data_IF_947195250299
#
_entry.id   IF_947195250299
#
_cell.length_a   1.000
_cell.length_b   1.000
_cell.length_c   1.000
_cell.angle_alpha   90.00
_cell.angle_beta   90.00
_cell.angle_gamma   90.00
#
_symmetry.space_group_name_H-M   'P 1'
#
loop_
_entity.id
_entity.type
_entity.pdbx_description
1 polymer ?
#
# COMPACT_ATOMS: atom_id res chain seq x y z
N UNK A 1 -5.58 8.45 5.32
CA UNK A 1 -4.70 9.25 5.61
C UNK A 1 -4.95 10.06 5.92
N UNK A 2 -5.59 11.30 5.91
CA UNK A 2 -6.05 12.51 7.03
C UNK A 2 -6.86 12.20 8.58
N UNK A 3 -8.23 11.50 8.11
CA UNK A 3 -8.94 10.99 9.69
C UNK A 3 -7.99 9.88 10.79
N UNK A 4 -6.97 9.45 10.43
CA UNK A 4 -6.06 9.14 11.24
C UNK A 4 -4.94 10.43 11.84
N UNK A 5 -4.29 10.91 10.77
CA UNK A 5 -3.57 12.29 11.39
C UNK A 5 -4.02 13.12 12.16
N UNK A 6 -5.22 13.33 11.94
CA UNK A 6 -6.20 14.21 12.67
C UNK A 6 -6.43 13.96 13.93
N UNK A 7 -6.97 12.37 14.10
CA UNK A 7 -7.41 11.71 15.56
C UNK A 7 -8.82 11.52 15.00
N UNK A 8 -9.38 11.72 13.79
CA UNK A 8 -10.65 11.35 13.85
C UNK A 8 -11.13 10.09 13.54
N UNK A 9 -10.05 9.31 13.58
CA UNK A 9 -10.29 7.78 13.58
C UNK A 9 -9.60 7.12 14.67
N UNK A 10 -10.51 6.68 15.98
CA UNK A 10 -9.75 5.94 16.71
C UNK A 10 -10.17 4.65 16.76
N UNK A 11 -9.57 4.12 17.53
CA UNK A 11 -9.62 2.41 18.07
C UNK A 11 -11.31 1.92 18.03
N UNK A 12 -11.35 0.48 17.40
CA UNK A 12 -13.38 0.50 17.76
C UNK A 12 -14.31 1.24 17.08
N UNK A 13 -14.15 2.07 16.39
CA UNK A 13 -14.97 2.46 15.44
C UNK A 13 -15.38 1.51 14.50
N UNK A 14 -16.66 2.12 13.67
CA UNK A 14 -17.58 1.59 12.39
C UNK A 14 -16.97 2.92 11.84
N UNK A 15 -16.47 2.83 10.68
CA UNK A 15 -15.98 3.99 9.49
C UNK A 15 -16.22 3.55 8.12
N UNK A 16 -17.47 4.36 7.55
CA UNK A 16 -17.63 3.77 6.33
C UNK A 16 -17.59 4.90 5.57
N UNK A 17 -17.16 4.83 3.96
CA UNK A 17 -16.99 6.46 3.20
C UNK A 17 -17.08 5.35 1.74
N UNK A 18 -17.29 6.68 1.25
CA UNK A 18 -17.57 6.66 -0.48
C UNK A 18 -16.36 6.29 -1.51
N UNK A 19 -15.24 5.89 -0.85
CA UNK A 19 -13.80 5.57 -1.06
C UNK A 19 -13.95 3.87 -0.64
N UNK A 20 -13.32 3.22 -1.85
CA UNK A 20 -12.80 1.87 -1.76
C UNK A 20 -11.87 1.31 -0.52
N UNK A 21 -10.51 2.75 -0.53
CA UNK A 21 -9.62 2.43 0.62
C UNK A 21 -9.52 2.84 1.89
N UNK A 22 -11.03 3.23 1.98
CA UNK A 22 -11.46 3.21 3.49
C UNK A 22 -10.97 2.10 4.52
N UNK A 23 -11.18 0.81 3.82
CA UNK A 23 -9.94 0.40 4.75
C UNK A 23 -8.91 0.27 5.20
N UNK A 24 -8.17 1.16 5.29
CA UNK A 24 -7.29 1.76 5.81
C UNK A 24 -6.94 2.38 6.99
N UNK A 25 -8.07 2.20 7.67
CA UNK A 25 -8.35 3.01 9.24
C UNK A 25 -8.56 2.07 9.94
N UNK A 26 -8.42 0.54 9.50
CA UNK A 26 -8.37 -0.88 10.15
C UNK A 26 -6.81 -0.91 10.81
N UNK A 27 -6.05 -0.41 10.64
CA UNK A 27 -4.62 -0.04 10.84
C UNK A 27 -4.99 0.08 12.14
N UNK A 28 -5.77 0.92 13.24
CA UNK A 28 -6.15 1.41 13.91
C UNK A 28 -7.01 0.83 15.21
N UNK A 29 -7.40 -0.62 14.31
CA UNK A 29 -8.57 -1.72 14.91
C UNK A 29 -9.87 -0.95 14.61
N UNK A 30 -9.80 -0.31 13.91
CA UNK A 30 -11.67 -0.09 13.33
C UNK A 30 -12.18 -0.62 12.14
N UNK A 31 -13.50 -1.41 12.08
CA UNK A 31 -13.91 -1.91 11.39
C UNK A 31 -14.13 -0.72 10.29
N UNK A 32 -13.65 -0.69 8.86
CA UNK A 32 -13.57 0.26 7.95
C UNK A 32 -13.80 -0.17 6.63
N UNK A 33 -14.61 0.44 6.12
CA UNK A 33 -14.67 -0.04 4.36
C UNK A 33 -15.45 0.69 3.34
N UNK A 34 -15.06 0.86 2.50
CA UNK A 34 -15.74 1.54 1.00
C UNK A 34 -17.45 1.24 1.02
N UNK A 35 -17.95 2.37 0.71
CA UNK A 35 -19.89 1.80 0.18
C UNK A 35 -19.91 2.63 -0.75
N UNK A 36 -21.04 2.34 -1.12
CA UNK A 36 -21.10 3.31 -2.48
C UNK A 36 -22.26 4.79 -2.43
N UNK A 37 -22.74 5.11 -3.47
CA UNK A 37 -23.29 6.91 -3.43
C UNK A 37 -24.58 6.58 -2.53
N UNK A 38 -25.33 5.51 -2.67
CA UNK A 38 -26.78 5.37 -2.32
C UNK A 38 -26.40 5.10 -0.54
N UNK A 39 -25.55 3.84 -0.26
CA UNK A 39 -25.42 3.98 1.48
C UNK A 39 -24.82 4.72 2.04
N UNK A 40 -24.19 6.39 1.29
CA UNK A 40 -23.51 6.99 1.83
C UNK A 40 -24.89 7.91 2.32
N UNK A 41 -25.64 8.38 1.41
CA UNK A 41 -27.11 8.47 1.78
C UNK A 41 -27.68 8.49 2.70
N UNK A 42 -27.76 7.35 2.76
CA UNK A 42 -28.37 5.98 3.80
C UNK A 42 -27.57 6.52 5.20
N UNK A 43 -26.44 6.64 5.34
CA UNK A 43 -25.63 6.65 6.56
C UNK A 43 -25.80 7.99 7.10
N UNK A 44 -25.67 9.15 6.31
CA UNK A 44 -25.90 10.52 6.73
C UNK A 44 -27.22 10.46 6.89
N UNK A 45 -28.39 10.03 6.24
CA UNK A 45 -29.61 9.80 7.11
C UNK A 45 -29.81 9.47 8.28
N UNK A 46 -30.09 8.60 8.77
CA UNK A 46 -29.96 7.24 9.68
C UNK A 46 -28.59 6.82 10.96
N UNK A 47 -27.57 7.31 10.33
CA UNK A 47 -26.83 6.34 11.10
C UNK A 47 -25.98 4.95 11.19
N UNK A 48 -26.92 4.61 10.12
CA UNK A 48 -26.77 2.76 9.93
C UNK A 48 -26.62 2.61 9.14
N UNK A 49 -26.06 1.38 8.72
CA UNK A 49 -25.80 0.92 7.60
C UNK A 49 -25.95 -1.06 7.53
N UNK A 50 -27.44 -1.17 6.71
CA UNK A 50 -27.43 -2.67 7.09
C UNK A 50 -25.97 -3.55 6.31
N UNK A 51 -25.49 -4.47 6.58
CA UNK A 51 -24.25 -5.43 6.42
C UNK A 51 -24.24 -6.76 6.39
N UNK A 52 -24.38 -7.59 5.77
CA UNK A 52 -23.76 -8.82 6.03
C UNK A 52 -22.84 -9.46 6.43
N UNK A 53 -22.43 -9.88 7.85
CA UNK A 53 -21.42 -10.88 8.51
C UNK A 53 -20.29 -11.54 7.28
N UNK A 54 -19.55 -10.73 7.58
CA UNK A 54 -17.96 -11.39 6.85
C UNK A 54 -17.40 -12.31 7.77
N UNK A 55 -16.61 -13.31 6.73
CA UNK A 55 -16.07 -14.56 7.44
C UNK A 55 -14.72 -13.83 7.80
N UNK A 56 -14.57 -14.98 8.83
CA UNK A 56 -13.04 -14.09 9.85
C UNK A 56 -11.55 -14.42 8.48
N UNK A 57 -10.87 -13.83 7.99
CA UNK A 57 -9.45 -14.75 7.33
C UNK A 57 -8.90 -13.80 8.41
N UNK A 58 -7.19 -14.98 9.28
CA UNK A 58 -6.14 -14.32 9.32
C UNK A 58 -5.12 -14.41 8.60
N UNK A 59 -3.97 -13.52 8.20
CA UNK A 59 -2.82 -13.60 7.85
C UNK A 59 -1.97 -13.52 8.72
N UNK A 60 -1.54 -14.60 9.45
CA UNK A 60 -0.37 -14.55 10.01
C UNK A 60 0.99 -14.09 9.59
N UNK A 61 1.98 -13.35 9.95
CA UNK A 61 2.97 -12.87 9.36
C UNK A 61 3.90 -12.81 10.25
N UNK A 62 5.17 -14.06 10.09
CA UNK A 62 5.73 -14.04 11.98
C UNK A 62 7.36 -14.22 10.81
N UNK A 63 8.07 -13.13 12.01
CA UNK A 63 9.97 -13.24 11.73
C UNK A 63 10.12 -11.69 11.82
N UNK A 64 11.28 -11.83 11.09
CA UNK A 64 12.06 -10.72 10.97
C UNK A 64 11.97 -10.49 9.33
N UNK A 65 11.71 -8.96 9.02
CA UNK A 65 11.74 -8.19 7.62
C UNK A 65 13.65 -8.28 7.12
N UNK A 66 13.76 -8.82 5.63
CA UNK A 66 14.66 -8.07 5.48
C UNK A 66 15.08 -6.97 5.08
N UNK A 67 16.12 -6.61 5.23
CA UNK A 67 16.68 -4.80 5.03
C UNK A 67 15.90 -4.94 3.93
N UNK A 68 15.45 -3.08 3.56
CA UNK A 68 14.85 -2.58 2.86
C UNK A 68 13.31 -3.21 2.20
N UNK A 69 13.05 -4.30 3.15
CA UNK A 69 11.82 -4.68 3.01
C UNK A 69 10.11 -3.92 3.54
N UNK A 70 9.38 -3.57 3.13
CA UNK A 70 8.85 -2.48 3.80
C UNK A 70 7.19 -3.16 4.22
N UNK A 71 6.56 -2.28 4.57
CA UNK A 71 4.72 -3.20 4.46
C UNK A 71 4.25 -3.49 3.20
N UNK A 72 4.73 -2.07 2.37
CA UNK A 72 4.56 -2.67 1.00
C UNK A 72 4.82 -3.99 0.00
N UNK A 73 5.54 -4.22 0.52
CA UNK A 73 5.96 -5.44 -0.40
C UNK A 73 5.87 -6.80 0.40
N UNK A 74 4.92 -6.58 1.87
CA UNK A 74 4.47 -7.75 2.72
C UNK A 74 3.11 -7.65 2.16
N UNK A 75 2.07 -6.68 1.60
CA UNK A 75 0.65 -6.32 1.06
C UNK A 75 0.84 -7.06 -0.33
N UNK A 76 1.81 -6.85 -1.31
CA UNK A 76 2.32 -7.08 -2.28
C UNK A 76 2.21 -8.94 -2.23
N UNK A 77 3.38 -9.39 -1.43
CA UNK A 77 3.79 -10.50 -1.13
C UNK A 77 2.24 -11.26 -0.64
N UNK A 78 1.58 -10.91 -0.49
CA UNK A 78 0.09 -11.48 0.46
C UNK A 78 -0.86 -11.65 -0.84
N UNK A 79 -0.91 -10.68 -1.61
CA UNK A 79 -2.17 -10.31 -2.57
C UNK A 79 -1.46 -11.52 -3.86
N UNK A 80 0.10 -11.46 -4.24
CA UNK A 80 0.36 -12.79 -4.95
C UNK A 80 -0.02 -13.74 -4.67
N UNK A 81 0.16 -14.24 -3.43
CA UNK A 81 -0.11 -15.41 -2.60
C UNK A 81 -1.22 -15.61 -3.07
N UNK A 82 -2.67 -15.17 -2.72
CA UNK A 82 -3.85 -15.19 -2.13
C UNK A 82 -4.91 -14.78 -3.79
N UNK A 83 -4.24 -14.32 -4.54
CA UNK A 83 -4.99 -13.29 -5.43
C UNK A 83 -5.88 -12.10 -5.15
N UNK A 84 -6.22 -11.80 -6.11
CA UNK A 84 -7.25 -10.31 -6.03
C UNK A 84 -8.87 -10.68 -5.56
N UNK A 85 -9.17 -12.09 -5.87
CA UNK A 85 -10.19 -12.49 -4.73
C UNK A 85 -9.87 -13.72 -3.38
N UNK A 86 -8.66 -13.28 -3.04
CA UNK A 86 -8.35 -14.16 -1.63
C UNK A 86 -8.96 -14.23 -1.13
N UNK A 87 -9.54 -12.42 -0.32
CA UNK A 87 -10.01 -11.80 0.88
C UNK A 87 -11.69 -12.32 0.77
N UNK A 88 -12.63 -12.43 -0.77
CA UNK A 88 -13.72 -12.03 -0.99
C UNK A 88 -14.80 -12.65 -0.25
N UNK A 89 -15.53 -12.10 0.92
CA UNK A 89 -16.37 -12.14 1.80
C UNK A 89 -15.66 -12.33 3.10
N UNK A 90 -14.66 -12.18 3.02
CA UNK A 90 -13.81 -12.36 4.62
C UNK A 90 -13.62 -10.77 4.59
N UNK A 91 -13.66 -10.60 6.33
CA UNK A 91 -12.86 -9.69 6.87
C UNK A 91 -11.26 -10.13 6.85
N UNK A 92 -10.34 -9.48 6.85
CA UNK A 92 -9.01 -9.53 7.00
C UNK A 92 -8.06 -9.78 8.61
N UNK A 93 -8.11 -10.36 9.07
CA UNK A 93 -7.22 -9.62 10.64
C UNK A 93 -5.88 -10.09 9.94
N UNK A 94 -4.50 -8.81 10.07
CA UNK A 94 -3.49 -9.02 10.19
C UNK A 94 -2.58 -9.24 10.91
N UNK A 95 -1.96 -9.94 11.26
CA UNK A 95 -1.67 -10.48 12.49
C UNK A 95 -0.02 -11.15 12.73
N UNK A 96 0.34 -11.52 13.66
CA UNK A 96 1.70 -11.80 13.99
C UNK A 96 2.84 -11.36 14.37
N UNK A 97 4.20 -11.72 14.42
CA UNK A 97 5.14 -10.54 15.12
C UNK A 97 5.60 -9.55 13.96
N UNK A 98 5.85 -9.75 13.12
CA UNK A 98 6.10 -8.86 11.88
C UNK A 98 5.59 -7.91 11.69
N UNK A 99 3.88 -8.26 11.95
CA UNK A 99 2.79 -7.05 11.95
C UNK A 99 2.59 -6.39 13.18
N UNK A 100 2.91 -6.77 13.98
CA UNK A 100 3.19 -6.09 15.63
C UNK A 100 4.35 -5.30 15.18
N UNK A 101 5.79 -5.55 14.57
CA UNK A 101 6.82 -4.98 14.52
C UNK A 101 6.59 -4.03 13.36
N UNK A 102 5.84 -4.09 12.66
CA UNK A 102 5.95 -2.29 11.76
C UNK A 102 5.53 -1.33 12.73
N UNK A 103 5.29 -0.31 12.17
CA UNK A 103 4.60 1.22 12.82
C UNK A 103 3.25 1.50 12.25
N UNK A 104 2.65 2.35 13.22
CA UNK A 104 0.68 2.34 12.16
C UNK A 104 0.61 2.46 11.25
N UNK A 105 1.55 3.58 10.71
CA UNK A 105 1.90 4.16 9.01
C UNK A 105 1.99 2.63 8.35
N UNK A 106 2.75 1.99 8.43
CA UNK A 106 2.90 0.27 7.80
C UNK A 106 1.77 -0.19 7.81
N UNK A 107 1.23 -0.42 9.30
CA UNK A 107 -0.01 -1.07 9.01
C UNK A 107 -0.82 -0.39 8.12
N UNK A 108 -1.46 0.95 8.25
CA UNK A 108 -2.10 1.66 6.68
C UNK A 108 -1.49 1.33 5.74
N UNK A 109 -0.46 1.03 5.37
CA UNK A 109 -0.36 0.51 3.37
C UNK A 109 -0.67 -0.87 3.52
N UNK A 110 -0.81 -1.72 4.94
CA UNK A 110 -1.47 -2.69 4.76
C UNK A 110 -2.94 -3.65 4.45
N UNK A 111 -3.18 -2.42 5.39
CA UNK A 111 -4.71 -2.52 5.41
C UNK A 111 -5.23 -1.62 4.08
N UNK A 112 -4.90 -0.70 3.73
CA UNK A 112 -5.31 0.23 2.23
C UNK A 112 -5.35 -1.36 1.36
N UNK A 113 -4.16 -1.93 1.10
CA UNK A 113 -4.00 -2.88 0.37
C UNK A 113 -5.32 -4.21 0.04
N UNK A 114 -5.96 -4.41 1.66
CA UNK A 114 -6.77 -5.09 1.77
C UNK A 114 -7.65 -5.25 0.77
N UNK A 115 -8.03 -4.54 -0.09
CA UNK A 115 -9.21 -4.74 -1.15
C UNK A 115 -8.72 -4.97 -1.99
N UNK A 116 -7.44 -4.85 -2.74
CA UNK A 116 -6.18 -5.49 -4.04
C UNK A 116 -6.37 -6.89 -3.41
N UNK A 117 -6.61 -7.27 -2.28
CA UNK A 117 -6.68 -8.68 -2.15
C UNK A 117 -8.40 -9.45 -2.27
N UNK A 118 -9.45 -8.43 -2.45
CA UNK A 118 -10.78 -8.96 -2.56
C UNK A 118 -11.55 -8.54 -1.49
N UNK A 119 -10.34 -8.41 -0.01
CA UNK A 119 -11.17 -8.06 0.97
C UNK A 119 -11.77 -6.70 1.36
N UNK A 120 -13.13 -6.02 1.55
CA UNK A 120 -13.67 -4.62 2.10
C UNK A 120 -12.96 -4.67 3.01
N UNK A 121 -11.98 -5.49 4.10
CA UNK A 121 -12.09 -4.96 5.45
C UNK A 121 -10.44 -5.44 5.93
N UNK A 122 -9.78 -4.86 6.32
CA UNK A 122 -8.46 -5.18 6.88
C UNK A 122 -8.24 -4.72 7.96
N UNK A 123 -7.66 -5.19 9.23
CA UNK A 123 -7.52 -4.89 10.59
C UNK A 123 -6.57 -5.71 11.26
N UNK A 124 -5.98 -4.52 12.15
CA UNK A 124 -5.17 -4.90 13.06
C UNK A 124 -4.83 -4.82 14.71
N UNK A 125 -4.62 -5.91 15.57
CA UNK A 125 -5.35 -5.23 16.79
C UNK A 125 -4.36 -4.56 17.36
N UNK A 126 -5.10 -3.95 18.19
CA UNK A 126 -4.88 -2.33 18.81
C UNK A 126 -3.39 -3.12 20.12
N UNK A 127 -2.28 -2.33 19.68
CA UNK A 127 -1.36 -2.13 20.78
C UNK A 127 -0.83 -0.87 21.37
N UNK A 128 0.03 -0.89 22.23
CA UNK A 128 0.93 0.66 22.59
C UNK A 128 1.05 1.26 21.57
N UNK A 129 1.86 0.84 20.45
CA UNK A 129 2.00 1.60 19.12
C UNK A 129 1.08 2.14 18.18
N UNK A 130 -0.16 2.02 18.21
CA UNK A 130 -1.65 2.11 18.03
C UNK A 130 -2.12 3.38 19.54
N UNK A 131 -1.80 3.41 20.49
CA UNK A 131 -2.46 3.82 20.96
C UNK A 131 -1.46 5.52 21.19
N UNK A 132 -0.40 5.24 21.25
CA UNK A 132 0.70 6.37 21.10
C UNK A 132 0.50 6.95 19.69
N UNK A 133 -0.01 6.56 18.58
CA UNK A 133 0.05 6.91 17.36
C UNK A 133 -1.46 8.00 17.81
N UNK A 134 -2.29 7.75 17.96
CA UNK A 134 -3.70 8.84 18.61
C UNK A 134 -3.11 9.64 19.82
N UNK A 135 -2.04 9.30 20.89
CA UNK A 135 -2.18 10.38 21.66
C UNK A 135 -2.30 12.05 21.08
N UNK A 136 -2.59 12.81 21.71
CA UNK A 136 -1.98 14.18 21.60
C UNK A 136 -2.50 14.27 20.00
N UNK A 137 -3.72 14.01 19.08
CA UNK A 137 -3.79 13.89 18.07
C UNK A 137 -4.99 15.07 18.18
N UNK A 138 -5.57 16.12 17.41
CA UNK A 138 -6.66 17.05 17.32
C UNK A 138 -7.84 16.55 18.28
N UNK A 139 -8.36 15.22 17.50
CA UNK A 139 -9.62 15.09 18.02
C UNK A 139 -9.26 13.97 19.01
N UNK A 140 -8.13 13.51 19.29
CA UNK A 140 -8.32 12.22 20.29
C UNK A 140 -8.98 13.00 21.48
N UNK A 141 -9.69 12.14 22.08
CA UNK A 141 -10.29 11.95 23.97
C UNK A 141 -8.97 12.54 24.26
N UNK A 142 -8.75 13.27 25.68
CA UNK A 142 -8.41 13.95 26.60
C UNK A 142 -8.38 13.73 28.01
N UNK A 143 -7.67 13.98 28.89
CA UNK A 143 -7.83 13.74 30.35
C UNK A 143 -8.46 12.35 31.07
N UNK A 144 -9.52 12.30 31.41
CA UNK A 144 -10.43 10.97 32.18
C UNK A 144 -10.96 9.91 30.60
N UNK A 145 -11.10 10.87 30.29
CA UNK A 145 -11.91 10.01 28.59
C UNK A 145 -10.81 9.58 27.87
N UNK A 146 -9.52 9.90 27.96
CA UNK A 146 -8.41 9.00 27.59
C UNK A 146 -8.01 8.19 28.03
N UNK A 147 -7.97 8.51 29.41
CA UNK A 147 -7.48 6.86 30.19
C UNK A 147 -8.98 5.81 29.94
N UNK A 148 -10.30 5.86 30.19
CA UNK A 148 -11.39 5.41 29.79
C UNK A 148 -10.78 4.74 28.35
N UNK A 149 -10.78 5.69 27.17
CA UNK A 149 -10.99 5.16 25.88
C UNK A 149 -9.26 4.29 25.71
N UNK A 150 -8.39 4.47 26.26
CA UNK A 150 -6.70 3.41 26.91
C UNK A 150 -7.54 2.01 26.89
N UNK A 151 -8.40 2.02 28.37
CA UNK A 151 -8.83 0.71 28.90
C UNK A 151 -9.45 0.44 28.19
N UNK A 152 -10.44 0.70 27.40
CA UNK A 152 -11.12 0.17 26.37
C UNK A 152 -10.39 -0.28 25.22
N UNK A 153 -9.35 0.18 24.61
CA UNK A 153 -8.91 0.02 23.52
C UNK A 153 -7.92 -1.19 23.57
N UNK A 154 -7.27 -1.47 24.93
CA UNK A 154 -6.64 -2.59 25.22
C UNK A 154 -7.17 -3.80 24.76
N UNK A 155 -8.44 -3.86 24.94
CA UNK A 155 -9.49 -5.23 24.50
C UNK A 155 -9.22 -5.33 23.15
N UNK A 156 -9.15 -4.23 22.33
CA UNK A 156 -9.66 -4.55 21.09
C UNK A 156 -8.47 -5.63 20.24
N UNK A 157 -8.48 -6.76 20.39
CA UNK A 157 -7.48 -7.93 19.91
C UNK A 157 -8.37 -8.99 20.17
N UNK A 158 -8.03 -10.16 19.39
CA UNK A 158 -8.52 -11.33 18.99
C UNK A 158 -8.40 -11.85 20.64
N UNK A 159 -9.36 -12.79 21.33
CA UNK A 159 -9.42 -13.64 22.04
C UNK A 159 -8.58 -14.66 22.23
N UNK A 160 -7.86 -15.21 23.06
CA UNK A 160 -7.44 -16.55 22.41
C UNK A 160 -8.45 -17.79 22.61
N UNK A 161 -8.01 -18.47 21.84
CA UNK A 161 -8.85 -19.63 20.97
C UNK A 161 -9.98 -19.13 19.66
N UNK A 162 -10.39 -17.53 19.85
CA UNK A 162 -10.87 -17.14 18.99
C UNK A 162 -10.98 -17.78 16.89
N UNK A 163 -12.07 -18.29 16.80
CA UNK A 163 -12.55 -19.09 15.83
C UNK A 163 -12.47 -18.00 14.56
N UNK A 164 -11.38 -18.26 13.20
CA UNK A 164 -11.34 -18.00 12.07
C UNK A 164 -11.83 -18.52 11.44
N UNK A 165 -12.41 -18.79 10.04
CA UNK A 165 -12.97 -19.17 8.85
C UNK A 165 -11.76 -19.55 8.07
N UNK A 166 -10.49 -18.95 8.13
CA UNK A 166 -9.71 -19.35 7.12
C UNK A 166 -8.38 -18.66 8.10
N UNK A 167 -6.89 -19.40 7.95
CA UNK A 167 -5.69 -18.82 8.28
C UNK A 167 -4.70 -19.14 7.31
N UNK A 168 -4.06 -18.33 6.91
CA UNK A 168 -2.57 -18.08 6.20
C UNK A 168 -1.39 -17.80 7.11
N UNK A 169 -0.64 -18.54 7.07
CA UNK A 169 0.82 -18.24 7.58
C UNK A 169 1.69 -17.94 6.74
N UNK A 170 2.49 -17.20 7.13
CA UNK A 170 3.84 -16.41 6.10
C UNK A 170 5.03 -16.26 6.96
N UNK A 171 6.17 -16.71 6.07
CA UNK A 171 7.25 -16.23 7.17
C UNK A 171 7.86 -15.14 5.73
N UNK A 172 8.01 -14.04 6.99
CA UNK A 172 8.72 -12.64 6.85
C UNK A 172 9.87 -12.65 6.19
N UNK A 173 10.81 -13.93 6.34
CA UNK A 173 11.89 -14.03 5.84
C UNK A 173 11.98 -14.42 4.53
N UNK A 174 10.93 -15.23 3.77
CA UNK A 174 10.35 -15.54 2.25
C UNK A 174 9.92 -14.45 1.23
N UNK A 175 9.83 -12.81 2.22
CA UNK A 175 9.25 -11.80 1.84
C UNK A 175 10.42 -11.13 1.19
N UNK A 176 10.65 -10.70 -0.08
CA UNK A 176 11.53 -10.08 -0.89
C UNK A 176 11.09 -8.84 -1.29
N UNK A 177 11.98 -7.68 -1.52
CA UNK A 177 11.29 -6.28 -2.50
C UNK A 177 10.50 -6.66 -3.43
N UNK A 178 9.28 -6.37 -3.65
CA UNK A 178 8.26 -6.40 -4.41
C UNK A 178 8.20 -6.08 -6.26
N UNK A 179 7.90 -6.16 -7.20
CA UNK A 179 7.60 -5.39 -8.11
C UNK A 179 6.46 -6.35 -8.64
N UNK A 180 5.65 -5.54 -9.52
CA UNK A 180 4.45 -6.26 -10.03
C UNK A 180 4.89 -6.33 -11.62
N UNK A 181 5.01 -7.58 -12.19
CA UNK A 181 5.56 -7.54 -13.77
C UNK A 181 4.09 -7.44 -14.60
N UNK A 182 3.03 -7.87 -14.23
CA UNK A 182 1.73 -7.55 -14.92
C UNK A 182 0.30 -6.50 -15.23
N UNK A 183 -0.31 -6.66 -15.32
CA UNK A 183 -1.50 -5.34 -15.05
C UNK A 183 -2.24 -5.75 -13.78
N UNK A 184 -2.14 -6.71 -12.52
CA UNK A 184 -3.03 -6.93 -11.66
C UNK A 184 -1.75 -7.30 -10.12
N UNK A 185 -2.07 -6.09 -9.16
CA UNK A 185 -1.32 -6.09 -8.05
C UNK A 185 -0.72 -7.94 -7.30
N UNK A 186 -1.99 -8.99 -8.53
CA UNK A 186 -1.23 -10.45 -7.58
C UNK A 186 -0.49 -11.09 -8.82
N UNK A 187 -0.33 -10.09 -10.17
CA UNK A 187 1.23 -9.85 -10.71
C UNK A 187 2.56 -9.84 -10.71
N UNK A 188 2.81 -10.45 -9.26
CA UNK A 188 4.21 -9.66 -8.70
C UNK A 188 4.85 -11.10 -7.97
N UNK A 189 6.23 -10.72 -8.00
CA UNK A 189 7.48 -11.34 -8.18
C UNK A 189 8.44 -10.12 -7.39
N UNK A 190 9.31 -10.88 -6.43
CA UNK A 190 10.52 -10.04 -5.98
C UNK A 190 11.09 -9.69 -7.06
N UNK A 191 12.01 -8.65 -6.50
CA UNK A 191 12.91 -7.73 -7.70
C UNK A 191 14.08 -8.66 -8.22
N UNK A 192 14.40 -9.47 -7.87
CA UNK A 192 15.11 -10.88 -8.62
C UNK A 192 14.59 -11.73 -8.95
N UNK A 193 13.06 -11.53 -9.19
CA UNK A 193 12.70 -12.51 -10.16
C UNK A 193 12.56 -12.58 -11.38
N UNK A 194 12.07 -13.42 -11.91
CA UNK A 194 11.91 -13.31 -13.77
C UNK A 194 10.41 -13.64 -14.05
N UNK A 195 10.04 -12.75 -14.57
CA UNK A 195 8.92 -12.91 -15.69
C UNK A 195 8.32 -13.97 -15.86
N UNK A 196 7.40 -14.44 -15.47
CA UNK A 196 6.30 -15.77 -15.63
C UNK A 196 6.76 -16.38 -16.89
N UNK A 197 6.32 -17.58 -17.65
CA UNK A 197 6.40 -18.27 -18.92
C UNK A 197 4.93 -18.55 -19.10
N UNK A 198 4.35 -18.42 -19.95
CA UNK A 198 2.86 -18.92 -19.65
C UNK A 198 2.85 -20.43 -20.54
N UNK A 199 3.73 -20.57 -20.98
CA UNK A 199 4.23 -22.06 -21.67
C UNK A 199 4.52 -23.32 -20.43
N UNK A 200 4.97 -22.52 -19.35
CA UNK A 200 5.11 -23.23 -18.03
C UNK A 200 3.60 -22.99 -17.04
N UNK A 201 2.50 -22.43 -16.85
CA UNK A 201 1.40 -22.36 -16.64
C UNK A 201 0.38 -23.73 -16.79
N UNK A 202 0.24 -24.29 -15.91
CA UNK A 202 -0.76 -25.48 -15.67
C UNK A 202 -2.33 -25.01 -16.13
N UNK A 203 -2.72 -24.00 -15.62
CA UNK A 203 -3.99 -23.38 -15.81
C UNK A 203 -3.96 -22.66 -17.09
N UNK A 204 -4.84 -23.20 -18.21
CA UNK A 204 -5.36 -21.95 -19.22
C UNK A 204 -5.63 -21.18 -18.85
N UNK A 205 -6.69 -20.74 -17.82
CA UNK A 205 -7.02 -19.44 -17.89
C UNK A 205 -5.59 -18.15 -17.21
N UNK A 206 -5.13 -19.07 -16.10
CA UNK A 206 -3.81 -18.14 -15.95
C UNK A 206 -2.64 -18.07 -16.91
N UNK A 207 -2.43 -19.06 -17.62
CA UNK A 207 -1.58 -18.80 -18.75
C UNK A 207 -2.07 -17.42 -19.95
N UNK A 208 -3.52 -18.18 -20.15
CA UNK A 208 -3.86 -16.71 -20.98
C UNK A 208 -4.33 -15.41 -20.11
N UNK A 209 -4.17 -14.90 -19.46
CA UNK A 209 -3.92 -13.92 -18.03
C UNK A 209 -2.34 -13.32 -18.14
N UNK A 210 -1.53 -14.38 -18.21
CA UNK A 210 -0.39 -14.06 -18.12
C UNK A 210 -0.03 -13.45 -20.02
N UNK A 211 -0.04 -14.17 -20.96
CA UNK A 211 -0.22 -13.92 -22.28
C UNK A 211 -0.53 -12.23 -22.76
N UNK A 212 -2.09 -12.29 -21.99
CA UNK A 212 -2.29 -10.81 -22.60
C UNK A 212 -1.74 -9.76 -21.37
N UNK A 213 -1.44 -10.31 -20.28
CA UNK A 213 -0.55 -9.19 -19.14
C UNK A 213 0.79 -8.84 -19.74
N UNK A 214 1.48 -9.56 -20.35
CA UNK A 214 2.86 -9.71 -21.08
C UNK A 214 2.33 -8.85 -22.57
N UNK A 215 1.82 -9.12 -22.98
CA UNK A 215 1.31 -8.31 -24.42
C UNK A 215 1.10 -7.00 -23.95
N UNK A 216 0.06 -6.59 -23.17
CA UNK A 216 0.03 -5.40 -23.00
C UNK A 216 1.29 -3.95 -22.26
N UNK A 217 1.72 -5.11 -21.29
CA UNK A 217 2.98 -4.69 -20.79
C UNK A 217 4.33 -4.41 -21.00
N UNK A 218 4.62 -4.65 -22.13
CA UNK A 218 5.52 -5.12 -23.64
C UNK A 218 6.38 -6.19 -22.69
N UNK A 219 6.07 -7.28 -22.22
CA UNK A 219 7.41 -7.99 -21.71
C UNK A 219 7.48 -9.41 -22.18
N UNK A 220 8.90 -9.74 -21.84
CA UNK A 220 8.79 -11.21 -22.41
C UNK A 220 9.07 -11.82 -21.69
N UNK A 221 8.22 -13.32 -21.97
CA UNK A 221 8.57 -14.24 -20.35
C UNK A 221 9.41 -14.40 -20.46
N UNK A 222 10.38 -14.93 -19.10
CA UNK A 222 11.65 -15.04 -18.50
C UNK A 222 12.62 -14.40 -18.42
N UNK A 223 11.96 -12.51 -18.66
CA UNK A 223 13.03 -11.73 -18.64
C UNK A 223 13.53 -11.42 -16.88
N UNK A 224 14.37 -11.14 -16.58
CA UNK A 224 14.89 -10.90 -14.83
C UNK A 224 13.95 -9.48 -15.38
N UNK A 225 13.35 -9.28 -14.22
CA UNK A 225 12.36 -7.96 -14.17
C UNK A 225 13.26 -6.97 -13.93
N UNK A 226 14.98 -6.76 -12.93
CA UNK A 226 15.65 -6.32 -12.61
C UNK A 226 16.44 -5.61 -14.19
N UNK A 227 15.97 -6.08 -15.19
CA UNK A 227 16.30 -5.91 -16.41
C UNK A 227 16.05 -4.90 -16.88
N UNK A 228 14.54 -4.54 -16.70
CA UNK A 228 13.75 -3.52 -17.37
C UNK A 228 13.68 -2.26 -17.11
N UNK A 229 14.27 -1.54 -17.94
CA UNK A 229 14.09 0.07 -17.82
C UNK A 229 12.82 0.35 -17.68
N UNK A 230 13.27 1.98 -17.02
CA UNK A 230 12.06 2.63 -16.91
C UNK A 230 11.93 3.78 -17.35
N UNK A 231 11.05 4.64 -17.50
CA UNK A 231 10.83 5.87 -18.40
C UNK A 231 10.53 7.10 -16.81
N UNK A 232 9.49 6.56 -15.96
CA UNK A 232 9.15 7.71 -14.68
C UNK A 232 8.87 7.15 -13.50
N UNK A 233 9.32 7.72 -12.58
CA UNK A 233 8.64 7.36 -10.92
C UNK A 233 7.91 8.33 -10.61
N UNK A 234 7.06 7.46 -9.82
CA UNK A 234 6.15 8.20 -8.92
C UNK A 234 6.18 7.61 -7.35
N UNK A 235 6.96 8.66 -6.35
CA UNK A 235 6.64 8.47 -5.04
C UNK A 235 5.70 8.89 -4.51
N UNK A 236 4.07 8.85 -4.47
CA UNK A 236 2.98 9.19 -3.92
C UNK A 236 2.39 8.07 -3.78
N UNK A 237 1.16 8.67 -3.16
CA UNK A 237 -0.27 7.97 -3.17
C UNK A 237 -0.93 7.76 -1.76
N UNK A 238 -2.27 7.54 -1.13
CA UNK A 238 -2.85 6.91 -0.19
C UNK A 238 -2.13 5.67 0.52
N UNK A 239 -1.77 4.96 -0.40
CA UNK A 239 -0.90 3.89 -0.13
C UNK A 239 0.40 4.17 0.74
N UNK A 240 1.57 5.08 0.41
CA UNK A 240 2.83 5.21 0.68
C UNK A 240 3.28 6.63 0.46
N UNK A 241 2.86 7.21 0.87
CA UNK A 241 2.99 8.52 1.12
C UNK A 241 3.28 9.68 2.42
N UNK A 242 3.47 8.69 3.46
CA UNK A 242 3.46 9.28 4.82
C UNK A 242 4.75 9.87 4.84
N UNK A 243 4.89 10.37 6.20
CA UNK A 243 6.54 10.92 6.62
C UNK A 243 7.35 9.50 6.19
N UNK A 244 7.17 8.01 7.04
CA UNK A 244 8.15 7.21 6.82
C UNK A 244 8.46 6.68 5.47
N UNK A 245 7.54 6.97 4.87
CA UNK A 245 7.73 6.58 3.21
C UNK A 245 8.86 7.40 2.53
N UNK A 246 8.29 9.08 2.92
CA UNK A 246 9.22 9.41 2.21
C UNK A 246 10.75 9.82 2.55
N UNK A 247 10.69 9.78 4.11
CA UNK A 247 12.29 9.49 4.66
C UNK A 247 13.04 8.36 4.32
N UNK A 248 12.18 6.89 3.64
CA UNK A 248 12.93 5.63 3.73
C UNK A 248 13.41 6.06 2.02
N UNK A 249 12.85 6.88 1.06
CA UNK A 249 13.22 6.93 -0.04
C UNK A 249 14.20 8.07 -0.16
N UNK A 250 13.93 9.00 0.34
CA UNK A 250 15.23 10.56 0.81
C UNK A 250 16.65 9.62 0.82
N UNK A 251 16.08 8.43 2.25
CA UNK A 251 17.47 7.88 2.43
C UNK A 251 18.27 7.35 1.61
N UNK A 252 17.79 6.31 0.46
CA UNK A 252 18.18 5.93 -1.07
C UNK A 252 18.56 6.91 -1.74
N UNK A 253 17.88 7.91 -2.16
CA UNK A 253 18.17 9.17 -3.20
C UNK A 253 18.91 10.07 -2.16
N UNK A 254 19.51 10.35 -0.91
CA UNK A 254 20.43 11.28 -0.65
C UNK A 254 22.14 11.08 -0.89
N UNK A 255 22.39 12.42 -1.73
CA UNK A 255 23.37 12.38 -2.60
C UNK A 255 23.57 11.39 -4.09
N UNK A 256 22.59 11.16 -4.57
CA UNK A 256 22.37 10.66 -5.62
C UNK A 256 21.97 11.60 -6.77
N UNK A 257 21.77 10.86 -7.65
CA UNK A 257 21.10 11.90 -9.19
C UNK A 257 20.24 10.55 -9.57
N UNK A 258 18.85 10.86 -10.40
CA UNK A 258 18.34 10.02 -11.24
C UNK A 258 18.92 9.56 -12.35
N UNK A 259 18.51 8.82 -12.78
CA UNK A 259 19.30 8.14 -13.73
C UNK A 259 18.98 9.09 -15.10
N UNK A 260 19.99 9.29 -16.33
CA UNK A 260 19.70 10.11 -17.52
C UNK A 260 18.34 9.41 -18.77
N UNK A 261 17.82 8.17 -18.73
CA UNK A 261 16.67 7.74 -19.04
C UNK A 261 15.32 7.87 -18.37
N UNK A 262 15.77 8.40 -17.15
CA UNK A 262 14.34 8.99 -16.36
C UNK A 262 14.02 10.23 -16.81
N UNK A 263 12.70 10.22 -17.41
CA UNK A 263 12.31 11.61 -18.33
C UNK A 263 11.24 12.28 -17.30
N UNK A 264 11.02 11.38 -16.13
CA UNK A 264 10.21 12.72 -14.80
C UNK A 264 9.90 11.14 -13.77
N UNK A 265 10.36 11.75 -12.57
CA UNK A 265 10.41 11.73 -11.26
C UNK A 265 10.14 12.57 -10.17
N UNK A 266 8.24 11.89 -9.75
CA UNK A 266 7.97 12.62 -8.81
C UNK A 266 7.37 12.42 -7.13
N UNK A 267 7.68 12.89 -6.77
CA UNK A 267 7.15 12.70 -5.03
C UNK A 267 6.11 13.63 -4.90
N UNK A 268 5.33 13.09 -4.41
CA UNK A 268 3.85 13.78 -3.63
C UNK A 268 3.54 13.41 -2.51
N UNK A 269 3.50 14.35 -1.64
CA UNK A 269 3.32 14.02 -0.14
C UNK A 269 1.25 13.49 -0.13
N UNK A 270 1.48 12.51 1.41
CA UNK A 270 -0.46 12.39 1.05
C UNK A 270 -1.25 13.34 1.78
N UNK A 271 -0.55 14.49 2.32
CA UNK A 271 -1.18 15.21 3.36
C UNK A 271 -0.44 16.96 3.04
N UNK A 272 -0.94 18.03 3.29
CA UNK A 272 -0.44 19.21 3.67
C UNK A 272 0.40 19.21 4.64
N UNK A 273 -0.11 18.60 5.95
CA UNK A 273 0.67 17.86 6.90
C UNK A 273 2.05 17.40 7.06
N UNK A 274 2.03 16.18 6.49
CA UNK A 274 3.04 15.29 5.95
C UNK A 274 4.24 16.32 4.93
N UNK A 275 3.28 17.03 4.03
CA UNK A 275 4.29 17.82 3.12
C UNK A 275 5.13 18.93 4.19
N UNK A 276 4.60 19.59 5.10
CA UNK A 276 5.10 20.87 5.75
C UNK A 276 6.00 19.88 6.76
N UNK A 277 5.94 18.46 7.51
CA UNK A 277 6.60 17.99 8.03
C UNK A 277 8.18 17.79 7.46
N UNK A 278 7.90 16.91 5.84
CA UNK A 278 9.10 16.72 4.96
C UNK A 278 10.06 17.96 5.03
N UNK A 279 9.16 18.67 4.23
CA UNK A 279 9.94 20.25 4.60
C UNK A 279 10.79 20.73 5.89
N UNK A 280 10.13 20.87 6.51
CA UNK A 280 11.13 21.17 8.19
C UNK A 280 11.96 20.24 8.13
N UNK A 281 11.87 18.54 7.78
CA UNK A 281 12.70 18.09 7.61
C UNK A 281 14.03 17.67 6.59
N UNK A 282 13.96 18.37 5.73
CA UNK A 282 14.50 19.14 4.49
C UNK A 282 14.83 17.78 3.33
N UNK A 283 13.39 16.97 3.85
CA UNK A 283 13.70 15.58 2.47
C UNK A 283 13.47 16.08 1.10
N UNK A 284 12.26 17.46 0.96
CA UNK A 284 11.98 18.15 -0.08
C UNK A 284 13.33 18.27 -1.20
N UNK A 285 14.48 19.00 -0.54
CA UNK A 285 15.55 19.13 -0.58
C UNK A 285 16.47 18.25 -1.30
N UNK A 286 16.58 17.32 -0.55
CA UNK A 286 17.35 15.98 -1.11
C UNK A 286 16.76 15.53 -1.87
N UNK A 287 15.24 15.32 -2.68
CA UNK A 287 15.03 14.91 -3.75
C UNK A 287 14.77 15.88 -4.96
N UNK A 288 14.81 17.52 -4.68
CA UNK A 288 14.93 18.32 -5.37
C UNK A 288 16.63 18.32 -6.05
N UNK A 289 17.48 18.02 -5.31
CA UNK A 289 19.03 17.89 -5.48
C UNK A 289 19.15 16.88 -6.15
N UNK A 290 18.51 15.48 -6.04
CA UNK A 290 19.00 14.03 -6.97
C UNK A 290 17.66 14.42 -8.21
N UNK A 291 16.74 15.55 -8.53
CA UNK A 291 16.72 16.15 -9.87
C UNK A 291 14.91 15.62 -9.47
N UNK A 292 14.19 14.85 -8.82
CA UNK A 292 12.85 14.86 -8.51
C UNK A 292 12.16 16.06 -8.58
N UNK A 293 11.03 16.35 -9.23
CA UNK A 293 9.92 17.13 -9.11
C UNK A 293 9.20 17.03 -7.90
N UNK A 294 9.34 18.12 -6.79
CA UNK A 294 8.64 18.01 -5.33
C UNK A 294 7.47 18.97 -5.78
N UNK A 295 6.06 17.87 -5.43
CA UNK A 295 4.79 18.44 -5.65
C UNK A 295 4.10 18.59 -4.42
N UNK A 296 2.82 19.62 -4.99
CA UNK A 296 1.74 19.68 -3.77
C UNK A 296 1.00 18.22 -3.50
N UNK A 297 0.59 18.31 -1.98
CA UNK A 297 0.00 16.89 -1.53
C UNK A 297 -1.46 16.55 -1.98
N UNK A 298 -1.71 15.16 -2.85
CA UNK A 298 -2.65 15.10 -3.52
C UNK A 298 -2.31 13.79 -3.82
N UNK A 299 -3.48 13.21 -4.98
CA UNK A 299 -3.60 11.36 -5.49
C UNK A 299 -2.90 11.85 -6.65
N UNK A 300 -2.72 12.91 -7.59
CA UNK A 300 -1.79 12.83 -8.63
C UNK A 300 -1.88 11.71 -9.41
N UNK A 301 -0.73 11.00 -10.37
CA UNK A 301 -0.70 10.22 -10.74
C UNK A 301 -1.41 8.85 -10.37
N UNK A 302 -1.50 8.59 -8.85
CA UNK A 302 -2.10 6.95 -8.25
C UNK A 302 -3.74 7.00 -8.93
N UNK A 303 -4.33 8.36 -9.19
CA UNK A 303 -5.33 8.44 -9.69
C UNK A 303 -5.34 8.99 -11.84
N UNK A 304 -4.38 9.69 -12.22
CA UNK A 304 -4.39 9.92 -13.29
C UNK A 304 -5.61 10.64 -13.94
N UNK A 305 -6.35 12.01 -12.98
CA UNK A 305 -7.60 12.68 -12.95
C UNK A 305 -6.84 14.20 -13.45
N UNK A 306 -5.41 14.44 -13.18
CA UNK A 306 -4.87 15.74 -13.39
C UNK A 306 -4.04 15.72 -14.54
N UNK A 307 -3.25 16.64 -14.54
CA UNK A 307 -1.68 16.38 -15.60
C UNK A 307 -0.90 15.86 -15.04
N UNK A 308 -0.73 14.84 -14.07
CA UNK A 308 0.41 14.05 -13.43
C UNK A 308 -0.30 12.19 -13.87
N UNK A 309 0.17 12.16 -15.58
CA UNK A 309 -0.38 10.99 -16.27
C UNK A 309 0.82 10.87 -16.93
N UNK A 310 0.85 9.51 -17.63
CA UNK A 310 1.68 8.47 -18.03
C UNK A 310 1.61 8.76 -19.83
N UNK A 311 2.40 8.77 -20.75
CA UNK A 311 1.87 8.78 -22.00
C UNK A 311 2.05 7.51 -22.15
N UNK A 312 1.68 7.39 -23.82
CA UNK A 312 1.69 5.70 -24.57
C UNK A 312 2.53 5.28 -24.50
N UNK A 313 3.30 3.76 -23.73
CA UNK A 313 4.17 3.41 -23.76
C UNK A 313 5.69 3.77 -22.85
N UNK A 314 4.99 4.53 -21.85
CA UNK A 314 5.58 5.61 -21.16
C UNK A 314 5.90 3.79 -19.97
N UNK A 315 6.81 3.69 -19.47
CA UNK A 315 6.77 2.63 -18.04
C UNK A 315 7.21 3.08 -16.75
N UNK A 316 6.79 3.04 -15.57
CA UNK A 316 6.78 3.62 -14.55
C UNK A 316 6.63 2.67 -13.46
N UNK A 317 7.86 2.96 -12.37
CA UNK A 317 8.25 2.23 -10.99
C UNK A 317 7.10 3.63 -10.24
N UNK A 318 6.36 3.14 -9.47
CA UNK A 318 5.02 3.46 -9.44
C UNK A 318 4.05 2.65 -7.83
N UNK A 319 4.52 4.16 -6.51
CA UNK A 319 4.05 3.39 -4.95
C UNK A 319 2.56 3.50 -5.15
N UNK A 320 1.94 3.59 -5.82
CA UNK A 320 0.60 3.67 -5.96
C UNK A 320 0.02 2.20 -5.73
N UNK A 321 -1.59 1.51 -5.05
CA UNK A 321 -1.68 0.29 -5.43
C UNK A 321 -2.51 -0.73 -6.35
N UNK A 322 -2.56 0.27 -7.32
CA UNK A 322 -3.14 0.03 -8.53
C UNK A 322 -2.21 0.04 -10.05
N UNK A 323 -2.22 -0.67 -10.30
CA UNK A 323 -1.76 -1.24 -11.88
C UNK A 323 -2.33 -1.78 -13.39
N UNK A 324 -3.70 -1.70 -12.85
CA UNK A 324 -4.78 -1.76 -13.95
C UNK A 324 -4.37 -1.18 -15.11
N UNK A 325 -4.76 -1.98 -16.13
CA UNK A 325 -4.76 -1.71 -17.54
C UNK A 325 -5.02 0.56 -17.62
N UNK A 326 -4.78 1.19 -18.22
CA UNK A 326 -5.21 2.21 -18.31
C UNK A 326 -4.76 3.41 -17.26
N UNK A 327 -4.66 2.75 -15.50
CA UNK A 327 -4.91 3.42 -14.85
C UNK A 327 -4.01 4.73 -14.08
N UNK A 328 -2.64 4.90 -15.30
CA UNK A 328 -1.71 6.11 -14.34
C UNK A 328 -1.85 6.62 -16.33
N UNK A 329 -3.05 6.10 -17.71
CA UNK A 329 -2.16 6.73 -18.26
C UNK A 329 -2.79 5.67 -19.69
N UNK A 330 -3.77 6.28 -20.53
CA UNK A 330 -4.15 5.14 -21.73
C UNK A 330 -2.82 4.62 -22.23
N UNK A 331 -2.24 2.94 -22.28
CA UNK A 331 -1.36 2.26 -23.10
C UNK A 331 -0.28 2.73 -22.15
N UNK A 332 0.03 3.38 -20.92
CA UNK A 332 1.03 3.08 -20.19
C UNK A 332 1.53 1.84 -19.22
N UNK A 333 2.73 1.52 -19.03
CA UNK A 333 2.81 0.37 -17.87
C UNK A 333 3.14 0.96 -16.98
N UNK A 334 2.48 0.26 -15.69
CA UNK A 334 2.57 0.55 -14.42
C UNK A 334 2.85 -0.39 -13.35
N UNK A 335 4.24 0.02 -12.90
CA UNK A 335 4.30 -1.39 -11.80
C UNK A 335 4.87 -0.79 -10.70
N UNK A 336 4.03 -1.72 -9.90
CA UNK A 336 3.88 -1.33 -8.14
C UNK A 336 5.20 -1.97 -7.90
N UNK A 337 6.24 -0.68 -6.56
CA UNK A 337 6.91 -0.85 -5.91
C UNK A 337 6.62 -0.38 -4.71
N UNK A 338 7.48 -0.47 -3.66
CA UNK A 338 7.70 0.04 -2.57
C UNK A 338 8.67 1.54 -3.04
N UNK A 339 8.60 2.41 -1.72
CA UNK A 339 9.11 3.86 -1.58
C UNK A 339 10.76 3.28 -2.13
N UNK A 340 11.55 2.58 -1.42
CA UNK A 340 12.37 2.13 -1.43
C UNK A 340 13.38 1.76 -2.60
N UNK A 341 11.87 1.04 -3.50
CA UNK A 341 12.55 0.51 -4.63
C UNK A 341 12.19 1.25 -6.08
N UNK A 342 11.04 2.12 -5.81
CA UNK A 342 10.64 3.46 -6.87
C UNK A 342 12.56 4.15 -6.54
N UNK A 343 12.73 4.08 -5.30
CA UNK A 343 13.87 5.59 -5.40
C UNK A 343 15.03 4.94 -5.72
N UNK A 344 15.31 3.76 -5.41
CA UNK A 344 16.48 3.05 -5.93
C UNK A 344 16.64 2.77 -7.54
N UNK A 345 15.24 2.38 -8.60
CA UNK A 345 14.52 2.47 -9.88
C UNK A 345 15.11 3.48 -10.70
N UNK A 346 14.79 4.67 -9.95
CA UNK A 346 14.55 6.01 -10.07
C UNK A 346 16.25 6.60 -10.62
N UNK A 347 17.39 5.99 -9.21
CA UNK A 347 18.52 5.91 -9.51
C UNK A 347 19.50 5.08 -10.83
N UNK A 348 18.77 4.37 -11.13
CA UNK A 348 19.44 3.07 -11.54
C UNK A 348 19.09 3.25 -13.15
N UNK A 349 17.82 3.65 -13.25
CA UNK A 349 17.06 3.74 -14.85
C UNK A 349 16.57 2.34 -15.21
N UNK A 350 15.95 1.27 -14.12
CA UNK A 350 15.50 0.01 -14.41
C UNK A 350 15.59 -0.63 -13.05
N UNK A 351 14.26 -1.19 -12.85
CA UNK A 351 14.12 -1.95 -11.42
C UNK A 351 15.35 -2.13 -11.09
N UNK A 352 15.54 -1.87 -9.58
CA UNK A 352 16.44 -1.98 -8.85
C UNK A 352 16.43 -2.16 -7.40
N UNK A 353 17.29 -3.11 -6.92
CA UNK A 353 17.65 -4.00 -5.51
C UNK A 353 17.97 -1.73 -4.66
N UNK A 354 17.72 -1.94 -3.81
CA UNK A 354 18.72 -1.02 -2.99
C UNK A 354 20.17 -1.53 -2.65
N UNK A 355 21.14 -0.46 -3.05
CA UNK A 355 22.29 -0.84 -2.73
C UNK A 355 23.42 0.51 -1.89
#
# INVERSE_FOLDING_TARGET
>A
MVGPEQGATLPGMSIVCGDSHTSTHGALGALAFGIGTSEVEHVLATGCLWQSKSKNLKIEVSGQLNEFVSAKDVALYIIGQIGTAGGTGYAIEFAGTTIQGLSVEGRMTLCNMAIEAGARVGMVAVDDKTIEYVKGRPMAPTGDEWDKAVEYWNTLHSDEGAHFDQVIRINAKNIKPQVTWGTSPEMVIGVDGIVPDPDKETDPVKAEGIRNALSYIHLKANTPINTVNIDKVFIGSCTNSRIEDLRVAAAVTKGKHIADNIKLALVVPGSGLIKKQAEDEGLDKIFTDAGYEWREAGCSMCLAMNADKLEPGERCASTSNRNFEGRQGQGSFTHLVSPAIAAASAIAGHFSEVR
#
